data_IF_497843653276
#
_entry.id   IF_497843653276
#
_cell.length_a   1.000
_cell.length_b   1.000
_cell.length_c   1.000
_cell.angle_alpha   90.00
_cell.angle_beta   90.00
_cell.angle_gamma   90.00
#
_symmetry.space_group_name_H-M   'P 1'
#
loop_
_entity.id
_entity.type
_entity.pdbx_description
1 polymer ?
#
# COMPACT_ATOMS: atom_id res chain seq x y z
N UNK A 1 10.52 -1.68 -10.68
CA UNK A 1 11.36 -2.13 -10.83
C UNK A 1 12.06 -2.79 -11.99
N UNK A 2 11.43 -2.39 -13.53
CA UNK A 2 12.57 -2.74 -14.49
C UNK A 2 13.15 -1.35 -14.28
N UNK A 3 13.32 -0.06 -13.47
CA UNK A 3 14.22 0.53 -13.33
C UNK A 3 15.72 0.23 -12.63
N UNK A 4 15.42 -0.41 -12.00
CA UNK A 4 16.50 -0.87 -11.31
C UNK A 4 17.41 -2.18 -11.98
N UNK A 5 16.35 -3.10 -12.46
CA UNK A 5 17.58 -4.39 -13.59
C UNK A 5 17.79 -3.95 -14.38
N UNK A 6 16.71 -3.38 -15.21
CA UNK A 6 17.17 -2.73 -16.88
C UNK A 6 18.85 -1.57 -16.54
N UNK A 7 18.50 -0.77 -15.50
CA UNK A 7 19.31 0.24 -15.41
C UNK A 7 21.06 -0.11 -15.15
N UNK A 8 21.14 -2.03 -14.22
CA UNK A 8 22.09 -2.40 -14.19
C UNK A 8 22.46 -3.34 -15.16
N UNK A 9 21.46 -3.95 -16.35
CA UNK A 9 21.71 -4.80 -17.47
C UNK A 9 22.65 -3.16 -18.09
N UNK A 10 21.77 -2.17 -18.64
CA UNK A 10 22.30 -1.13 -19.09
C UNK A 10 23.84 -0.59 -18.82
N UNK A 11 23.93 -0.97 -17.38
CA UNK A 11 25.41 -0.26 -17.15
C UNK A 11 26.43 -1.64 -16.94
N UNK A 12 26.20 -2.95 -17.25
CA UNK A 12 27.08 -4.11 -17.37
C UNK A 12 27.21 -4.28 -18.92
N UNK A 13 25.85 -4.68 -19.91
CA UNK A 13 26.01 -5.25 -20.66
C UNK A 13 25.72 -3.91 -22.11
N UNK A 14 25.43 -2.45 -21.77
CA UNK A 14 25.28 -1.89 -22.56
C UNK A 14 23.79 -1.65 -23.48
N UNK A 15 23.85 -1.00 -24.17
CA UNK A 15 21.85 -0.92 -24.70
C UNK A 15 21.96 -2.06 -25.72
N UNK A 16 20.75 -1.93 -26.01
CA UNK A 16 19.77 -3.22 -27.05
C UNK A 16 20.43 -3.36 -28.15
N UNK A 17 21.39 -2.91 -28.58
CA UNK A 17 22.36 -3.24 -29.63
C UNK A 17 23.72 -3.85 -29.59
N UNK A 18 23.59 -3.07 -28.55
CA UNK A 18 25.16 -3.86 -27.92
C UNK A 18 24.73 -5.07 -26.91
N UNK A 19 23.72 -5.41 -26.43
CA UNK A 19 23.10 -6.63 -26.01
C UNK A 19 22.74 -7.85 -27.08
N UNK A 20 22.18 -7.27 -27.93
CA UNK A 20 22.39 -8.46 -29.57
C UNK A 20 23.69 -8.51 -29.58
N UNK A 21 24.29 -7.71 -29.72
CA UNK A 21 25.73 -8.10 -30.56
C UNK A 21 26.46 -8.69 -29.78
N UNK A 22 26.40 -8.38 -28.27
CA UNK A 22 27.81 -9.46 -27.55
C UNK A 22 27.04 -11.14 -27.15
N UNK A 23 25.10 -11.19 -27.50
CA UNK A 23 25.25 -12.24 -27.62
C UNK A 23 24.95 -13.27 -28.58
N UNK A 24 25.06 -12.68 -30.06
CA UNK A 24 25.40 -12.90 -31.37
C UNK A 24 26.95 -13.48 -31.62
N UNK A 25 27.71 -12.62 -30.63
CA UNK A 25 28.85 -12.99 -30.72
C UNK A 25 29.68 -13.88 -30.25
N UNK A 26 30.78 -13.84 -30.81
CA UNK A 26 32.08 -15.59 -29.89
C UNK A 26 32.01 -15.01 -28.68
N UNK A 27 32.11 -16.56 -27.48
CA UNK A 27 32.09 -16.67 -26.31
C UNK A 27 33.15 -16.47 -26.01
N UNK A 28 33.64 -14.89 -25.36
CA UNK A 28 34.97 -14.73 -25.13
C UNK A 28 34.54 -14.36 -23.33
N UNK A 29 35.88 -14.39 -22.39
CA UNK A 29 36.28 -14.26 -21.22
C UNK A 29 35.23 -13.17 -20.86
N UNK A 30 35.80 -12.05 -21.83
CA UNK A 30 35.17 -10.38 -21.38
C UNK A 30 33.13 -10.45 -21.34
N UNK A 31 32.78 -11.75 -22.39
CA UNK A 31 31.31 -11.90 -22.42
C UNK A 31 31.30 -12.75 -21.28
N UNK A 32 32.07 -13.62 -20.78
CA UNK A 32 31.53 -14.71 -19.44
C UNK A 32 31.25 -14.19 -18.40
N UNK A 33 32.37 -12.85 -18.33
CA UNK A 33 32.35 -12.05 -16.80
C UNK A 33 31.28 -11.14 -17.15
N UNK A 34 30.94 -10.52 -18.16
CA UNK A 34 29.77 -9.85 -17.93
C UNK A 34 28.71 -10.09 -17.99
N UNK A 35 28.28 -11.39 -18.27
CA UNK A 35 27.29 -12.20 -17.55
C UNK A 35 26.92 -12.51 -16.69
N UNK A 36 28.38 -13.34 -15.54
CA UNK A 36 28.09 -13.98 -14.24
C UNK A 36 27.91 -12.18 -13.41
N UNK A 37 28.60 -11.52 -13.90
CA UNK A 37 28.48 -9.90 -12.75
C UNK A 37 27.28 -9.81 -13.31
N UNK A 38 26.08 -10.06 -13.82
CA UNK A 38 24.55 -9.67 -14.23
C UNK A 38 23.90 -10.90 -12.99
N UNK A 39 24.15 -11.88 -13.19
CA UNK A 39 23.35 -13.14 -12.53
C UNK A 39 23.77 -12.69 -10.94
N UNK A 40 24.87 -12.10 -10.89
CA UNK A 40 25.59 -12.13 -9.47
C UNK A 40 24.82 -10.95 -8.55
N UNK A 41 24.62 -10.16 -9.47
CA UNK A 41 23.88 -8.87 -9.12
C UNK A 41 22.46 -9.09 -8.83
N UNK A 42 21.75 -9.40 -9.96
CA UNK A 42 20.75 -10.50 -10.16
C UNK A 42 19.93 -10.74 -8.81
N UNK A 43 21.11 -12.35 -8.64
CA UNK A 43 21.02 -13.01 -7.30
C UNK A 43 20.72 -12.43 -5.76
N UNK A 44 21.82 -11.17 -6.02
CA UNK A 44 21.49 -10.39 -4.25
C UNK A 44 20.79 -9.40 -4.32
N UNK A 45 20.26 -8.91 -5.79
CA UNK A 45 18.75 -8.15 -5.36
C UNK A 45 17.48 -8.96 -5.29
N UNK A 46 17.76 -9.80 -5.82
CA UNK A 46 16.35 -11.39 -5.46
C UNK A 46 16.57 -11.70 -3.90
N UNK A 47 18.06 -11.70 -3.78
CA UNK A 47 17.96 -12.04 -1.90
C UNK A 47 17.44 -11.25 -0.75
N UNK A 48 17.83 -10.24 -1.32
CA UNK A 48 17.26 -8.74 -0.86
C UNK A 48 15.59 -8.50 -0.63
N UNK A 49 15.12 -8.84 -2.16
CA UNK A 49 13.50 -8.61 -1.71
C UNK A 49 12.92 -10.05 -1.35
N UNK A 50 13.33 -11.21 -1.45
CA UNK A 50 13.27 -11.83 -0.77
C UNK A 50 12.61 -12.13 0.86
N UNK A 51 13.93 -11.58 1.31
CA UNK A 51 14.25 -11.18 2.64
C UNK A 51 13.55 -10.26 3.20
N UNK A 52 12.93 -9.16 2.34
CA UNK A 52 11.92 -8.35 2.89
C UNK A 52 10.33 -8.86 2.81
N UNK A 53 10.38 -9.26 1.41
CA UNK A 53 9.03 -10.00 1.11
C UNK A 53 8.40 -10.78 2.67
N UNK A 54 9.80 -11.80 3.24
CA UNK A 54 9.61 -12.73 3.95
C UNK A 54 9.31 -11.85 5.29
N UNK A 55 10.28 -11.04 5.47
CA UNK A 55 9.85 -10.31 6.88
C UNK A 55 8.51 -9.68 6.48
N UNK A 56 7.59 -9.34 5.95
CA UNK A 56 6.19 -9.16 6.00
C UNK A 56 5.18 -9.79 6.64
N UNK A 57 5.86 -11.04 6.28
CA UNK A 57 4.70 -12.40 6.43
C UNK A 57 5.13 -12.64 8.27
N UNK A 58 6.03 -13.43 8.15
CA UNK A 58 6.78 -13.66 9.26
C UNK A 58 7.31 -12.65 10.81
N UNK A 59 7.15 -11.10 10.08
CA UNK A 59 7.81 -10.27 11.06
C UNK A 59 9.66 -10.40 10.81
N UNK A 60 9.98 -9.25 11.45
CA UNK A 60 11.37 -8.67 11.35
C UNK A 60 11.72 -9.82 12.46
N UNK A 61 11.36 -9.57 13.61
CA UNK A 61 12.46 -10.42 14.97
C UNK A 61 12.68 -12.16 14.47
N UNK A 62 11.04 -12.69 13.68
CA UNK A 62 11.23 -14.32 13.28
C UNK A 62 12.51 -14.36 12.29
N UNK A 63 12.66 -13.09 10.74
CA UNK A 63 13.76 -13.14 10.44
C UNK A 63 15.07 -13.33 10.74
N UNK A 64 14.96 -12.40 11.78
CA UNK A 64 16.36 -11.83 12.26
C UNK A 64 17.11 -13.77 13.29
N UNK A 65 15.71 -14.03 14.07
CA UNK A 65 16.26 -15.36 14.22
C UNK A 65 16.57 -16.81 13.45
N UNK A 66 16.01 -16.67 12.04
CA UNK A 66 16.12 -17.47 11.14
C UNK A 66 17.87 -17.19 10.40
N UNK A 67 18.06 -16.47 10.78
CA UNK A 67 19.61 -15.92 9.86
C UNK A 67 20.70 -16.28 11.56
N UNK A 68 20.23 -16.05 12.36
CA UNK A 68 21.31 -15.70 13.31
C UNK A 68 21.29 -17.35 14.02
N UNK A 69 20.30 -17.62 14.40
CA UNK A 69 19.93 -19.39 15.27
C UNK A 69 20.61 -20.11 14.20
N UNK A 70 21.37 -21.55 15.12
CA UNK A 70 21.66 -22.72 14.10
C UNK A 70 20.63 -23.12 13.00
N UNK A 71 21.03 -23.34 11.73
CA UNK A 71 20.35 -24.07 10.95
C UNK A 71 19.39 -25.10 11.05
N UNK A 72 20.05 -25.86 12.43
CA UNK A 72 18.96 -27.37 12.26
C UNK A 72 17.73 -26.50 13.25
N UNK A 73 17.77 -25.52 13.69
CA UNK A 73 16.32 -25.18 14.27
C UNK A 73 15.58 -24.59 13.00
N UNK A 74 15.63 -24.06 12.21
CA UNK A 74 14.80 -23.28 11.41
C UNK A 74 14.83 -24.10 9.60
N UNK A 75 15.16 -24.90 9.31
CA UNK A 75 15.20 -25.74 8.01
C UNK A 75 14.16 -24.82 7.31
N UNK A 76 12.94 -25.01 7.32
CA UNK A 76 11.69 -24.99 6.79
C UNK A 76 12.42 -23.40 6.25
N UNK A 77 12.43 -22.38 7.59
CA UNK A 77 12.33 -21.03 7.07
C UNK A 77 13.90 -20.86 6.05
N UNK A 78 14.75 -21.46 6.23
CA UNK A 78 15.89 -21.66 4.97
C UNK A 78 15.56 -21.74 3.50
N UNK A 79 15.13 -22.90 3.63
CA UNK A 79 14.32 -23.78 2.67
C UNK A 79 13.46 -22.33 2.07
N UNK A 80 12.63 -21.72 2.59
CA UNK A 80 11.79 -20.92 2.24
C UNK A 80 12.57 -20.11 1.58
N UNK A 81 13.30 -19.14 1.89
CA UNK A 81 13.99 -18.04 1.54
C UNK A 81 14.81 -18.13 0.31
N UNK A 82 15.71 -19.74 0.36
CA UNK A 82 16.05 -19.91 -0.54
C UNK A 82 14.78 -20.15 -2.28
N UNK A 83 14.19 -21.03 -1.75
CA UNK A 83 13.22 -20.87 -3.04
C UNK A 83 12.48 -19.56 -3.49
N UNK A 84 11.98 -18.72 -2.01
CA UNK A 84 11.61 -16.99 -2.99
C UNK A 84 12.97 -16.18 -3.71
N UNK A 85 14.04 -16.85 -3.20
CA UNK A 85 14.99 -16.31 -3.67
C UNK A 85 15.11 -16.50 -5.36
N UNK A 86 15.11 -17.80 -5.52
CA UNK A 86 15.26 -18.75 -6.87
C UNK A 86 14.34 -18.21 -7.77
N UNK A 87 12.96 -18.14 -7.41
CA UNK A 87 11.75 -17.84 -7.64
C UNK A 87 11.96 -16.24 -7.91
N UNK A 88 12.34 -15.34 -7.67
CA UNK A 88 12.12 -13.65 -7.54
C UNK A 88 13.59 -14.23 -8.70
N UNK A 89 14.52 -14.31 -8.54
CA UNK A 89 15.71 -14.66 -9.50
C UNK A 89 15.02 -14.97 -11.25
N UNK A 90 14.37 -16.13 -10.79
CA UNK A 90 13.89 -16.57 -12.26
C UNK A 90 13.12 -15.99 -13.11
N UNK A 91 12.15 -15.22 -12.46
CA UNK A 91 11.21 -14.05 -12.72
C UNK A 91 12.05 -12.85 -13.15
N UNK A 92 13.11 -12.60 -12.59
CA UNK A 92 13.41 -11.24 -13.21
C UNK A 92 14.65 -11.39 -14.03
N UNK A 93 15.15 -12.49 -14.11
CA UNK A 93 16.69 -12.79 -15.13
C UNK A 93 16.04 -13.59 -16.29
N UNK A 94 14.54 -14.03 -16.43
CA UNK A 94 14.44 -14.70 -17.78
C UNK A 94 12.91 -14.18 -18.06
N UNK A 95 11.86 -14.89 -17.01
CA UNK A 95 10.41 -14.52 -17.69
C UNK A 95 9.86 -12.93 -17.06
N UNK A 96 10.59 -11.84 -17.24
CA UNK A 96 10.32 -10.58 -16.85
C UNK A 96 8.98 -9.90 -17.83
N UNK A 97 9.21 -10.16 -19.14
CA UNK A 97 8.51 -9.88 -19.79
C UNK A 97 7.27 -10.41 -20.01
N UNK A 98 7.05 -11.86 -19.86
CA UNK A 98 6.00 -12.49 -19.65
C UNK A 98 5.18 -12.42 -18.39
N UNK A 99 5.90 -12.18 -17.42
CA UNK A 99 5.29 -11.87 -15.86
C UNK A 99 4.26 -10.67 -16.02
N UNK A 100 5.05 -9.85 -16.94
CA UNK A 100 4.55 -8.60 -16.58
C UNK A 100 2.94 -8.01 -17.58
N UNK A 101 3.44 -9.04 -18.40
CA UNK A 101 2.38 -8.64 -19.85
C UNK A 101 1.27 -9.79 -19.52
N UNK A 102 1.00 -10.88 -19.10
CA UNK A 102 0.58 -11.74 -19.07
C UNK A 102 0.00 -12.38 -17.63
N UNK A 103 0.93 -13.07 -16.71
CA UNK A 103 0.80 -13.18 -15.66
C UNK A 103 0.06 -12.20 -14.84
N UNK A 104 0.59 -10.82 -14.63
CA UNK A 104 0.25 -10.03 -13.30
C UNK A 104 -0.72 -9.07 -13.65
N UNK A 105 -1.62 -9.36 -12.39
CA UNK A 105 -2.87 -8.92 -12.89
C UNK A 105 -3.15 -7.43 -12.64
N UNK A 106 -2.32 -6.73 -12.39
CA UNK A 106 -1.96 -5.06 -11.80
C UNK A 106 -1.55 -4.89 -13.35
N UNK A 107 -0.75 -4.98 -14.68
CA UNK A 107 -1.14 -4.85 -15.94
C UNK A 107 -2.12 -4.62 -16.66
N UNK A 108 -3.20 -5.60 -16.06
CA UNK A 108 -4.50 -5.71 -16.97
C UNK A 108 -5.33 -4.69 -16.37
N UNK A 109 -5.40 -4.92 -14.96
CA UNK A 109 -6.30 -4.00 -14.24
C UNK A 109 -5.95 -2.13 -14.25
N UNK A 110 -4.85 -1.73 -14.70
CA UNK A 110 -4.06 -0.60 -15.12
C UNK A 110 -5.52 -0.73 -16.37
N UNK A 111 -4.99 -1.22 -17.49
CA UNK A 111 -6.15 -0.44 -18.72
C UNK A 111 -7.62 -0.82 -18.42
N UNK A 112 -8.03 -1.15 -17.37
CA UNK A 112 -9.66 -0.66 -16.64
C UNK A 112 -9.71 0.60 -16.31
N UNK A 113 -8.47 0.93 -15.42
CA UNK A 113 -8.58 2.34 -14.71
C UNK A 113 -8.19 3.57 -15.47
N UNK A 114 -8.18 3.40 -16.69
CA UNK A 114 -8.05 4.52 -17.81
C UNK A 114 -9.65 4.67 -18.67
N UNK A 115 -9.61 6.06 -18.49
CA UNK A 115 -10.95 6.46 -19.01
C UNK A 115 -10.30 7.36 -20.04
N UNK A 116 -11.31 8.13 -21.38
CA UNK A 116 -11.16 8.62 -21.96
C UNK A 116 -10.55 10.02 -22.14
N UNK A 117 -10.49 10.33 -20.78
CA UNK A 117 -10.13 11.62 -20.22
C UNK A 117 -8.69 11.42 -19.30
N UNK A 118 -8.46 10.35 -19.85
CA UNK A 118 -7.27 10.11 -18.65
C UNK A 118 -5.80 10.51 -19.91
N UNK A 119 -5.27 11.36 -19.14
CA UNK A 119 -4.07 11.72 -20.14
C UNK A 119 -2.85 10.50 -19.89
N UNK A 120 -2.54 10.07 -21.36
CA UNK A 120 -1.26 9.04 -21.69
C UNK A 120 0.09 9.34 -22.43
N UNK A 121 0.52 8.55 -22.94
CA UNK A 121 1.72 8.85 -24.43
C UNK A 121 0.91 8.81 -25.15
N UNK A 122 0.64 9.37 -26.33
CA UNK A 122 -0.43 8.99 -27.43
C UNK A 122 0.35 9.81 -28.89
N UNK A 123 -0.48 9.23 -29.89
CA UNK A 123 0.28 9.87 -30.72
C UNK A 123 -1.35 10.52 -31.37
N UNK A 124 -1.07 11.94 -31.92
CA UNK A 124 -2.13 12.95 -32.48
C UNK A 124 -2.51 12.45 -33.70
N UNK A 125 -3.73 11.24 -33.82
CA UNK A 125 -4.20 10.99 -35.19
C UNK A 125 -4.63 12.05 -36.02
N UNK A 126 -5.44 12.93 -35.96
CA UNK A 126 -5.89 13.94 -36.59
C UNK A 126 -4.54 15.26 -37.19
N UNK A 127 -3.81 15.22 -36.28
CA UNK A 127 -2.64 15.91 -36.86
C UNK A 127 -1.53 15.05 -37.69
N UNK A 128 -1.71 13.61 -37.43
CA UNK A 128 -0.58 12.81 -38.01
C UNK A 128 -1.35 12.22 -39.25
N UNK A 129 -1.97 11.95 -39.38
CA UNK A 129 -2.97 11.40 -40.79
C UNK A 129 -3.53 12.13 -41.57
N UNK A 130 -3.27 12.20 -42.80
CA UNK A 130 -3.22 10.36 -43.77
C UNK A 130 -0.88 10.70 -43.60
N UNK A 131 -0.64 9.61 -42.84
CA UNK A 131 1.01 9.67 -42.98
C UNK A 131 1.60 9.05 -44.59
N UNK A 132 2.52 9.54 -44.36
CA UNK A 132 3.29 9.54 -45.70
C UNK A 132 4.34 9.96 -45.88
N UNK A 133 5.31 9.40 -46.99
CA UNK A 133 6.74 10.69 -47.51
C UNK A 133 6.57 11.40 -47.79
N UNK A 134 6.64 12.74 -47.71
CA UNK A 134 6.56 13.89 -47.93
C UNK A 134 7.90 13.73 -49.30
N UNK A 135 6.74 14.16 -50.52
CA UNK A 135 7.57 14.61 -52.02
C UNK A 135 7.39 15.61 -51.80
N UNK A 136 8.83 16.45 -52.80
CA UNK A 136 9.16 17.83 -53.03
C UNK A 136 8.28 17.86 -54.63
N UNK A 137 7.19 18.79 -54.70
CA UNK A 137 6.32 18.91 -55.65
C UNK A 137 5.31 17.89 -55.54
N UNK A 138 4.52 17.44 -54.63
CA UNK A 138 3.44 16.80 -54.86
C UNK A 138 2.31 17.51 -53.78
N UNK A 139 0.98 17.44 -54.54
CA UNK A 139 0.09 18.07 -53.95
C UNK A 139 -0.78 17.30 -53.58
N UNK A 140 -0.30 16.29 -52.88
CA UNK A 140 -1.28 15.30 -51.83
C UNK A 140 -1.48 16.11 -50.39
N UNK A 141 -2.56 16.33 -50.21
CA UNK A 141 -2.43 16.54 -48.85
C UNK A 141 -2.25 15.65 -47.54
N UNK A 142 -1.11 15.28 -47.01
CA UNK A 142 -0.37 14.56 -46.14
C UNK A 142 -0.51 14.92 -44.53
N UNK A 143 -0.74 14.62 -43.44
CA UNK A 143 -0.86 14.53 -42.36
C UNK A 143 1.19 14.97 -42.14
N UNK A 144 1.40 15.29 -40.56
CA UNK A 144 2.52 15.84 -40.40
C UNK A 144 3.37 14.65 -39.96
N UNK A 145 3.17 13.32 -40.07
CA UNK A 145 3.84 11.95 -40.16
C UNK A 145 4.20 11.71 -41.11
N UNK A 146 5.90 11.40 -40.99
CA UNK A 146 6.56 10.95 -42.04
C UNK A 146 6.65 9.75 -42.36
N UNK A 147 5.70 9.03 -41.50
CA UNK A 147 6.15 7.22 -41.86
C UNK A 147 7.84 6.70 -41.43
N UNK A 148 8.46 7.38 -40.58
CA UNK A 148 9.83 6.75 -40.46
C UNK A 148 10.14 6.05 -39.72
N UNK A 149 9.07 5.23 -39.00
CA UNK A 149 9.45 4.28 -37.82
C UNK A 149 10.30 4.20 -36.48
N UNK A 150 10.73 5.96 -36.50
CA UNK A 150 11.90 5.77 -35.76
C UNK A 150 11.31 5.62 -34.13
N UNK A 151 9.89 6.12 -33.90
CA UNK A 151 9.10 5.84 -32.79
C UNK A 151 8.87 4.11 -32.45
N UNK A 152 8.79 3.72 -33.01
CA UNK A 152 9.06 2.36 -32.75
C UNK A 152 10.32 1.72 -32.76
N UNK A 153 11.31 1.97 -32.96
CA UNK A 153 12.56 1.54 -33.09
C UNK A 153 13.44 2.20 -31.70
N UNK A 154 12.87 3.21 -31.16
CA UNK A 154 13.36 3.49 -29.66
C UNK A 154 12.47 2.75 -28.63
N UNK A 155 11.42 2.13 -28.93
CA UNK A 155 10.36 1.53 -28.24
C UNK A 155 11.16 0.53 -27.58
N UNK A 156 10.98 0.86 -25.79
CA UNK A 156 11.62 -0.34 -24.99
C UNK A 156 10.60 -2.35 -24.85
N UNK A 157 9.87 -1.46 -26.09
CA UNK A 157 8.72 -2.89 -25.71
C UNK A 157 8.24 -3.03 -27.67
N UNK A 158 8.67 -2.10 -28.42
CA UNK A 158 8.63 -2.66 -29.39
C UNK A 158 7.12 -2.29 -30.43
N UNK A 159 6.29 -1.34 -29.37
CA UNK A 159 5.28 -1.26 -29.60
C UNK A 159 5.33 0.11 -31.05
N UNK A 160 4.46 -0.14 -31.65
CA UNK A 160 3.78 0.98 -32.89
C UNK A 160 2.78 1.79 -32.21
N UNK A 161 3.03 2.96 -31.40
CA UNK A 161 2.30 4.04 -31.06
C UNK A 161 1.02 4.59 -31.43
N UNK A 162 1.81 4.32 -32.99
CA UNK A 162 0.12 4.75 -33.86
C UNK A 162 -0.92 3.80 -33.94
N UNK A 163 -0.69 2.71 -33.57
CA UNK A 163 -2.30 1.94 -33.40
C UNK A 163 -3.20 2.13 -32.42
N UNK A 164 -2.58 2.92 -31.93
CA UNK A 164 -3.59 3.70 -30.10
C UNK A 164 -2.61 2.89 -28.90
N UNK A 165 -3.43 3.14 -28.08
CA UNK A 165 -2.72 2.51 -26.74
C UNK A 165 -2.83 1.30 -26.81
N UNK A 166 -1.61 0.53 -26.02
CA UNK A 166 -1.30 -0.74 -25.90
C UNK A 166 -0.80 -0.88 -24.85
N UNK A 167 -1.37 -2.33 -23.74
CA UNK A 167 -1.10 -2.58 -22.80
C UNK A 167 0.41 -2.82 -22.25
N UNK A 168 1.33 -3.09 -23.45
CA UNK A 168 3.11 -3.07 -23.64
C UNK A 168 3.87 -1.86 -23.14
N UNK A 169 2.94 -0.85 -23.52
CA UNK A 169 3.48 0.92 -23.25
C UNK A 169 3.57 1.06 -22.01
N UNK A 170 4.99 1.45 -21.44
CA UNK A 170 5.47 1.42 -20.17
C UNK A 170 5.47 3.01 -20.12
N UNK A 171 5.22 4.18 -21.22
CA UNK A 171 5.08 5.49 -20.39
C UNK A 171 5.99 5.99 -20.58
N UNK A 172 7.53 5.66 -21.17
CA UNK A 172 8.65 6.14 -21.07
C UNK A 172 9.29 7.37 -21.50
N UNK A 173 8.29 7.84 -22.58
CA UNK A 173 8.58 9.09 -23.13
C UNK A 173 9.52 9.27 -24.56
N UNK A 174 10.03 8.02 -24.43
CA UNK A 174 11.17 8.01 -25.61
C UNK A 174 10.83 7.96 -27.02
N UNK A 175 9.54 7.97 -27.04
CA UNK A 175 9.37 8.30 -28.53
C UNK A 175 8.56 9.49 -29.32
N UNK A 176 8.18 10.36 -27.94
CA UNK A 176 8.26 11.87 -27.87
C UNK A 176 9.43 12.68 -28.69
N UNK A 177 10.79 12.36 -27.66
CA UNK A 177 12.05 12.53 -27.74
C UNK A 177 12.09 12.69 -29.74
N UNK A 178 12.20 11.00 -29.86
CA UNK A 178 12.65 10.57 -31.26
C UNK A 178 11.56 11.29 -32.19
N UNK A 179 10.33 11.88 -32.03
CA UNK A 179 9.62 12.15 -33.13
C UNK A 179 9.93 13.68 -33.20
N UNK A 180 10.11 14.42 -32.21
CA UNK A 180 10.29 15.70 -32.02
C UNK A 180 11.59 16.20 -32.41
N UNK A 181 12.27 15.19 -32.46
CA UNK A 181 13.90 15.42 -33.29
C UNK A 181 13.90 15.24 -34.81
N UNK A 182 12.89 14.37 -34.98
CA UNK A 182 12.32 14.47 -37.02
C UNK A 182 11.55 15.73 -37.10
N UNK A 183 10.51 16.05 -36.24
CA UNK A 183 9.84 17.41 -36.91
C UNK A 183 10.40 18.68 -36.69
N UNK A 184 11.53 18.84 -35.90
CA UNK A 184 12.69 19.74 -36.05
C UNK A 184 13.18 19.91 -37.72
N UNK A 185 13.55 18.59 -38.12
CA UNK A 185 14.06 18.68 -39.06
C UNK A 185 13.96 18.63 -40.28
N UNK A 186 12.27 18.57 -39.94
CA UNK A 186 11.05 19.03 -41.45
C UNK A 186 10.42 20.14 -41.04
N UNK A 187 10.57 21.33 -40.04
CA UNK A 187 10.39 22.68 -40.12
C UNK A 187 8.75 22.00 -39.75
N UNK A 188 8.59 21.11 -38.52
CA UNK A 188 7.15 20.75 -38.12
C UNK A 188 7.18 21.38 -36.70
N UNK A 189 5.88 21.39 -36.58
CA UNK A 189 5.56 21.48 -34.79
C UNK A 189 6.01 20.96 -34.24
N UNK A 190 6.61 20.83 -32.91
CA UNK A 190 6.70 19.12 -32.08
C UNK A 190 5.26 19.50 -31.75
N UNK A 191 5.52 17.88 -30.80
CA UNK A 191 4.55 16.81 -29.98
C UNK A 191 3.53 16.53 -31.21
N UNK A 192 3.66 15.66 -31.84
CA UNK A 192 2.82 14.58 -32.65
C UNK A 192 2.94 13.40 -32.20
N UNK A 193 3.67 13.07 -31.48
CA UNK A 193 3.25 12.25 -30.13
C UNK A 193 3.63 13.36 -28.54
N UNK A 194 2.84 13.21 -27.98
CA UNK A 194 2.75 13.91 -26.46
C UNK A 194 1.65 13.32 -25.54
N UNK A 195 1.59 13.94 -24.67
CA UNK A 195 0.60 13.94 -23.10
C UNK A 195 -0.55 14.60 -23.93
N UNK A 196 -1.55 13.42 -24.14
CA UNK A 196 -2.64 13.66 -25.07
C UNK A 196 -3.63 12.65 -24.06
N UNK A 197 -5.28 13.31 -23.94
CA UNK A 197 -6.45 12.31 -23.57
C UNK A 197 -6.41 10.89 -24.57
N UNK A 198 -6.83 10.48 -24.10
CA UNK A 198 -7.46 9.30 -25.06
C UNK A 198 -8.24 9.97 -26.33
N UNK A 199 -9.10 10.60 -25.85
CA UNK A 199 -10.07 11.60 -26.91
C UNK A 199 -9.37 12.25 -28.13
N UNK A 200 -8.83 12.95 -27.31
CA UNK A 200 -7.91 13.94 -27.82
C UNK A 200 -7.07 12.84 -28.92
N UNK A 201 -6.58 12.04 -28.72
CA UNK A 201 -5.27 11.26 -29.06
C UNK A 201 -6.45 10.07 -30.66
N UNK A 202 -7.73 10.08 -30.51
CA UNK A 202 -8.31 9.64 -31.32
C UNK A 202 -9.03 10.57 -32.27
N UNK A 203 -8.70 11.76 -31.78
CA UNK A 203 -9.99 12.84 -32.64
C UNK A 203 -10.74 12.80 -32.47
N UNK A 204 -11.43 12.27 -31.03
CA UNK A 204 -13.38 12.58 -30.80
C UNK A 204 -12.92 14.08 -30.51
N UNK A 205 -13.56 14.62 -31.10
CA UNK A 205 -13.79 16.36 -30.39
C UNK A 205 -14.22 16.82 -29.06
N UNK A 206 -13.35 17.08 -28.44
CA UNK A 206 -14.01 17.58 -27.00
C UNK A 206 -14.63 18.65 -27.39
N UNK A 207 -16.18 18.84 -27.43
CA UNK A 207 -16.67 20.49 -27.10
C UNK A 207 -15.74 20.90 -26.40
N UNK A 208 -15.32 22.37 -26.97
CA UNK A 208 -14.75 23.50 -26.06
C UNK A 208 -14.64 23.75 -24.81
N UNK A 209 -13.60 24.43 -24.43
CA UNK A 209 -12.91 24.59 -22.80
C UNK A 209 -12.30 23.57 -22.44
N UNK A 210 -10.90 23.67 -22.45
CA UNK A 210 -10.45 23.89 -21.20
C UNK A 210 -10.62 23.40 -19.43
N UNK A 211 -11.52 22.08 -19.25
CA UNK A 211 -11.17 21.74 -18.67
C UNK A 211 -11.11 20.50 -18.39
N UNK A 212 -9.72 20.23 -18.15
CA UNK A 212 -8.87 18.72 -17.60
C UNK A 212 -9.22 18.25 -16.30
N UNK A 213 -10.02 18.35 -16.65
CA UNK A 213 -11.21 18.31 -14.88
C UNK A 213 -11.71 16.97 -15.21
N UNK A 214 -11.38 15.66 -15.43
CA UNK A 214 -11.98 14.54 -15.22
C UNK A 214 -13.06 14.54 -14.13
N UNK A 215 -14.15 14.87 -14.21
CA UNK A 215 -15.22 14.58 -13.10
C UNK A 215 -15.41 13.54 -12.19
N UNK A 216 -15.19 12.68 -12.89
CA UNK A 216 -15.18 11.14 -11.73
C UNK A 216 -13.27 11.28 -11.44
N UNK A 217 -12.84 11.66 -11.92
CA UNK A 217 -11.17 12.11 -10.62
C UNK A 217 -11.78 12.73 -9.69
N UNK A 218 -12.48 14.47 -10.01
CA UNK A 218 -12.38 14.97 -8.62
C UNK A 218 -13.29 14.73 -7.95
N UNK A 219 -14.18 13.51 -8.07
CA UNK A 219 -15.31 12.85 -7.31
C UNK A 219 -14.33 11.85 -6.25
N UNK A 220 -13.45 11.53 -6.80
CA UNK A 220 -12.74 9.81 -6.15
C UNK A 220 -11.52 11.23 -5.47
N UNK A 221 -11.17 12.49 -5.70
CA UNK A 221 -10.03 12.74 -5.01
C UNK A 221 -10.84 13.19 -3.84
N UNK A 222 -12.11 13.88 -3.80
CA UNK A 222 -12.36 14.54 -2.81
C UNK A 222 -13.30 13.77 -1.57
N UNK A 223 -13.63 12.36 -2.63
CA UNK A 223 -14.03 11.14 -1.33
C UNK A 223 -12.50 10.74 -0.44
N UNK A 224 -11.70 10.56 -1.22
CA UNK A 224 -10.34 10.06 -0.82
C UNK A 224 -9.73 10.99 0.14
N UNK A 225 -9.71 12.19 -0.09
CA UNK A 225 -9.64 13.68 0.98
C UNK A 225 -10.63 13.65 2.75
N UNK A 226 -11.98 12.98 2.35
CA UNK A 226 -12.44 13.05 3.10
C UNK A 226 -12.39 11.95 3.98
N UNK A 227 -12.34 10.48 3.17
CA UNK A 227 -12.06 9.40 4.17
C UNK A 227 -10.27 9.44 5.31
N UNK A 228 -9.26 10.08 4.49
CA UNK A 228 -8.06 10.21 4.60
C UNK A 228 -8.49 11.29 5.87
N UNK A 229 -9.34 12.15 5.91
CA UNK A 229 -9.34 13.02 7.04
C UNK A 229 -10.10 12.72 8.28
N UNK A 230 -11.51 11.65 7.98
CA UNK A 230 -12.08 11.10 8.86
C UNK A 230 -10.48 9.68 9.87
N UNK A 231 -9.96 9.44 9.07
CA UNK A 231 -8.78 8.23 9.09
C UNK A 231 -7.93 8.50 10.43
N UNK A 232 -7.33 10.09 9.76
CA UNK A 232 -6.18 10.86 10.15
C UNK A 232 -7.00 11.28 12.06
N UNK A 233 -8.18 11.94 11.49
CA UNK A 233 -9.18 12.32 13.51
C UNK A 233 -9.39 11.15 14.08
N UNK A 234 -9.42 9.88 13.26
CA UNK A 234 -10.25 8.44 14.18
C UNK A 234 -7.80 7.96 14.75
N UNK A 235 -7.51 8.54 13.95
CA UNK A 235 -5.99 8.01 14.46
C UNK A 235 -5.52 8.79 15.80
N UNK A 236 -5.92 10.38 16.02
CA UNK A 236 -4.88 11.15 16.57
C UNK A 236 -6.23 11.24 18.18
N UNK A 237 -7.48 11.20 17.51
CA UNK A 237 -8.28 10.55 18.61
C UNK A 237 -8.42 9.31 19.84
N UNK A 238 -7.61 8.24 19.12
CA UNK A 238 -7.20 7.32 19.55
C UNK A 238 -6.86 7.33 21.25
N UNK A 239 -7.01 6.97 21.89
CA UNK A 239 -6.39 6.67 23.23
C UNK A 239 -5.81 5.76 23.45
N UNK A 240 -4.87 5.91 24.57
CA UNK A 240 -3.67 5.11 24.64
C UNK A 240 -3.85 3.93 25.19
N UNK A 241 -5.33 3.76 25.67
CA UNK A 241 -5.42 2.72 26.87
C UNK A 241 -7.05 2.18 26.34
N UNK A 242 -7.69 1.24 26.24
CA UNK A 242 -8.74 0.96 25.60
C UNK A 242 -9.66 0.04 27.08
N UNK A 243 -10.52 0.18 27.61
CA UNK A 243 -11.24 -0.75 29.00
C UNK A 243 -12.59 -1.06 27.96
N UNK A 244 -12.85 -1.93 28.52
CA UNK A 244 -14.15 -2.31 28.68
C UNK A 244 -14.45 -3.25 29.60
N UNK A 245 -15.55 -2.52 30.49
CA UNK A 245 -16.34 -2.53 31.83
C UNK A 245 -17.99 -3.33 31.64
N UNK A 246 -17.75 -4.69 31.32
CA UNK A 246 -18.56 -5.52 31.35
C UNK A 246 -19.51 -6.23 32.76
N UNK A 247 -20.73 -6.40 32.69
CA UNK A 247 -21.54 -7.03 33.70
C UNK A 247 -21.34 -8.09 33.59
N UNK A 248 -20.63 -9.18 34.76
CA UNK A 248 -21.19 -10.80 34.51
C UNK A 248 -22.01 -11.48 34.19
N UNK A 249 -22.12 -11.98 33.29
CA UNK A 249 -23.29 -12.75 32.97
C UNK A 249 -23.99 -13.54 33.93
N UNK A 250 -24.97 -13.84 34.11
CA UNK A 250 -25.84 -14.05 34.92
C UNK A 250 -25.71 -14.50 36.41
N UNK A 251 -24.61 -12.59 36.93
CA UNK A 251 -25.00 -12.30 38.42
C UNK A 251 -26.08 -11.55 38.53
N UNK A 252 -26.72 -11.64 39.73
CA UNK A 252 -27.48 -10.35 40.32
C UNK A 252 -26.65 -9.63 41.46
N UNK A 253 -27.34 -8.54 41.72
CA UNK A 253 -26.97 -8.06 43.07
C UNK A 253 -26.75 -9.02 44.21
N UNK A 254 -25.75 -8.64 44.66
CA UNK A 254 -25.44 -9.10 46.29
C UNK A 254 -25.74 -8.31 47.55
N UNK A 255 -26.14 -8.40 48.61
CA UNK A 255 -26.35 -7.57 49.38
C UNK A 255 -25.00 -8.30 50.59
N UNK A 256 -24.86 -7.53 51.16
CA UNK A 256 -23.57 -7.76 52.49
C UNK A 256 -24.03 -7.25 53.36
N UNK A 257 -23.60 -7.94 54.44
CA UNK A 257 -24.34 -7.98 56.09
C UNK A 257 -23.28 -6.18 56.54
N UNK A 258 -23.15 -6.24 56.27
CA UNK A 258 -22.56 -4.22 56.64
C UNK A 258 -23.42 -3.27 55.47
N UNK A 259 -24.77 -3.74 55.30
CA UNK A 259 -25.64 -2.90 54.66
C UNK A 259 -25.47 -2.83 53.21
N UNK A 260 -24.21 -2.58 52.64
CA UNK A 260 -23.47 -2.36 51.38
C UNK A 260 -24.51 -3.45 49.89
N UNK A 261 -24.32 -2.89 48.33
CA UNK A 261 -24.67 -3.95 47.82
C UNK A 261 -23.56 -4.37 47.06
N UNK A 262 -22.98 -5.25 46.39
CA UNK A 262 -21.83 -5.07 45.13
C UNK A 262 -22.72 -6.01 43.93
N UNK A 263 -21.81 -5.81 42.67
CA UNK A 263 -22.16 -6.26 41.27
C UNK A 263 -20.97 -6.69 41.38
N UNK A 264 -20.60 -7.81 40.61
CA UNK A 264 -19.70 -8.50 39.68
C UNK A 264 -19.22 -7.44 38.21
N UNK A 265 -18.39 -7.23 37.86
CA UNK A 265 -18.08 -6.83 36.71
C UNK A 265 -16.80 -7.86 36.00
N UNK A 266 -16.22 -7.77 34.78
CA UNK A 266 -15.41 -8.24 34.03
C UNK A 266 -14.63 -7.10 33.45
N UNK A 267 -13.62 -6.66 33.78
CA UNK A 267 -12.95 -5.72 32.68
C UNK A 267 -12.05 -6.00 32.22
N UNK A 268 -12.42 -5.84 30.60
CA UNK A 268 -11.16 -6.14 29.74
C UNK A 268 -10.43 -5.08 29.41
N UNK A 269 -8.89 -4.90 29.89
CA UNK A 269 -8.32 -3.67 29.39
C UNK A 269 -7.28 -4.31 28.10
N UNK A 270 -6.68 -3.02 27.93
CA UNK A 270 -5.44 -3.58 26.28
C UNK A 270 -5.33 -2.27 26.49
N UNK A 271 -3.64 -2.11 26.10
CA UNK A 271 -2.33 -1.84 26.07
C UNK A 271 -2.27 -1.37 24.61
N UNK A 272 -2.63 0.02 23.93
CA UNK A 272 -2.26 0.34 22.85
C UNK A 272 -1.27 1.01 22.29
N UNK A 273 0.07 0.62 23.60
CA UNK A 273 1.35 1.88 23.27
C UNK A 273 2.16 0.53 23.03
N UNK A 274 3.46 0.60 22.88
CA UNK A 274 4.66 -0.04 22.48
C UNK A 274 5.22 -0.03 23.77
N UNK A 275 4.97 0.64 24.93
CA UNK A 275 5.42 0.19 26.24
C UNK A 275 4.30 -0.38 27.27
N UNK A 276 5.19 -0.81 28.04
CA UNK A 276 4.87 -1.70 29.38
C UNK A 276 3.99 -0.35 30.27
N UNK A 277 2.86 -0.48 30.61
CA UNK A 277 1.77 0.58 31.61
C UNK A 277 1.59 -0.15 32.49
N UNK A 278 1.58 0.44 33.88
CA UNK A 278 1.16 0.35 34.79
C UNK A 278 -0.20 1.17 35.16
N UNK A 279 -1.19 0.71 35.65
CA UNK A 279 -2.71 1.19 35.68
C UNK A 279 -3.36 1.22 36.86
N UNK A 280 -3.86 2.16 37.51
CA UNK A 280 -4.74 2.30 38.53
C UNK A 280 -5.84 2.48 38.26
N UNK A 281 -7.04 1.34 38.66
CA UNK A 281 -8.44 1.77 38.71
C UNK A 281 -9.20 2.93 39.63
N UNK A 282 -9.72 3.84 39.26
CA UNK A 282 -10.54 4.71 40.48
C UNK A 282 -11.92 5.01 39.80
N UNK A 283 -12.91 4.76 41.39
CA UNK A 283 -14.19 5.03 40.58
C UNK A 283 -14.51 6.74 40.61
N UNK A 284 -15.17 6.50 39.74
CA UNK A 284 -15.49 8.46 39.16
C UNK A 284 -16.35 8.73 39.75
N UNK A 285 -17.38 7.68 40.29
CA UNK A 285 -18.85 8.64 40.99
C UNK A 285 -18.51 8.00 42.56
N UNK A 286 -19.24 9.14 43.37
CA UNK A 286 -18.95 9.60 44.60
C UNK A 286 -20.00 8.18 45.53
N UNK A 287 -19.44 7.72 46.61
CA UNK A 287 -19.76 6.51 47.17
C UNK A 287 -20.10 4.87 46.44
N UNK A 288 -18.98 4.85 45.14
CA UNK A 288 -18.87 3.48 45.22
C UNK A 288 -17.15 3.08 45.15
N UNK A 289 -17.08 1.96 45.84
CA UNK A 289 -16.09 1.61 46.54
C UNK A 289 -15.52 -0.28 45.45
N UNK A 290 -14.55 0.12 44.96
CA UNK A 290 -14.18 -1.03 43.75
C UNK A 290 -13.30 -2.17 44.49
N UNK A 291 -13.65 -3.46 44.36
CA UNK A 291 -12.58 -4.25 45.04
C UNK A 291 -12.29 -5.55 43.65
N UNK A 292 -11.08 -5.60 43.65
CA UNK A 292 -10.43 -5.85 42.77
C UNK A 292 -10.14 -7.68 43.31
N UNK A 293 -10.80 -8.55 42.33
CA UNK A 293 -10.63 -9.79 42.65
C UNK A 293 -9.27 -10.73 42.62
N UNK A 294 -8.56 -10.36 41.62
CA UNK A 294 -7.70 -10.74 40.71
C UNK A 294 -6.74 -9.06 40.14
N UNK A 295 -5.68 -8.76 41.29
CA UNK A 295 -5.04 -7.49 41.36
C UNK A 295 -4.21 -7.58 40.10
N UNK A 296 -4.18 -6.99 39.04
CA UNK A 296 -3.75 -7.10 37.75
C UNK A 296 -3.25 -5.22 37.60
N UNK A 297 -2.20 -5.18 38.39
CA UNK A 297 -1.85 -3.64 37.70
C UNK A 297 -1.15 -3.25 36.71
N UNK A 298 -0.27 -4.37 35.94
CA UNK A 298 0.61 -4.04 34.82
C UNK A 298 0.10 -4.73 33.64
N UNK A 299 0.20 -4.01 32.54
CA UNK A 299 -0.01 -4.40 30.98
C UNK A 299 1.57 -4.45 30.36
N UNK A 300 1.67 -5.18 29.97
CA UNK A 300 2.83 -5.88 28.49
C UNK A 300 2.71 -4.81 27.76
N UNK A 301 3.57 -4.44 26.83
CA UNK A 301 3.18 -3.66 25.53
C UNK A 301 2.46 -4.13 24.65
N UNK A 302 1.45 -3.87 23.87
CA UNK A 302 0.59 -4.29 22.77
C UNK A 302 -0.40 -5.55 23.82
N UNK A 303 -0.27 -6.05 24.85
CA UNK A 303 -0.97 -6.59 25.69
C UNK A 303 -2.09 -6.44 26.38
N UNK A 304 -3.14 -7.69 26.55
CA UNK A 304 -4.28 -7.59 27.35
C UNK A 304 -4.31 -7.83 28.31
N UNK A 305 -5.21 -7.18 29.36
CA UNK A 305 -5.52 -7.99 30.63
C UNK A 305 -6.87 -8.31 30.86
N UNK A 306 -7.31 -9.26 31.85
CA UNK A 306 -8.89 -9.60 31.99
C UNK A 306 -9.16 -9.63 33.47
N UNK A 307 -10.09 -8.60 33.88
CA UNK A 307 -9.92 -8.38 35.54
C UNK A 307 -10.96 -8.92 36.19
N UNK A 308 -11.63 -9.54 37.24
CA UNK A 308 -12.58 -9.43 38.04
C UNK A 308 -12.92 -8.34 38.90
N UNK A 309 -13.97 -7.70 39.33
CA UNK A 309 -13.87 -6.39 40.20
C UNK A 309 -15.30 -6.82 40.36
N UNK A 310 -15.32 -5.95 41.48
CA UNK A 310 -17.07 -5.54 42.62
C UNK A 310 -17.38 -3.95 42.45
N UNK A 311 -17.83 -3.68 42.42
CA UNK A 311 -18.47 -2.14 42.21
C UNK A 311 -19.26 -2.41 43.99
N UNK A 312 -18.89 -1.94 44.14
CA UNK A 312 -19.66 -1.62 45.69
C UNK A 312 -20.18 -0.46 46.23
N UNK A 313 -21.46 -0.02 46.42
CA UNK A 313 -22.36 1.11 46.72
C UNK A 313 -23.32 0.73 48.07
N UNK A 314 -23.25 1.84 48.84
CA UNK A 314 -24.26 2.03 49.80
C UNK A 314 -25.71 2.09 49.68
N UNK A 315 -26.50 0.44 50.03
CA UNK A 315 -28.07 0.11 49.43
C UNK A 315 -28.91 2.20 49.65
N UNK A 316 -28.50 3.00 50.68
CA UNK A 316 -28.80 4.41 51.04
C UNK A 316 -28.99 5.07 50.05
N UNK A 317 -27.56 4.81 49.38
CA UNK A 317 -27.41 6.25 48.06
C UNK A 317 -28.01 5.83 46.77
N UNK A 318 -28.64 4.44 46.57
CA UNK A 318 -29.25 4.19 45.50
C UNK A 318 -30.54 4.34 45.37
N UNK A 319 -31.38 5.42 44.39
CA UNK A 319 -32.23 5.96 44.41
C UNK A 319 -33.33 5.38 43.33
N UNK A 320 -32.48 4.66 42.53
CA UNK A 320 -32.93 3.65 41.32
C UNK A 320 -32.64 2.35 41.39
N UNK A 321 -33.78 1.48 40.51
CA UNK A 321 -32.78 0.31 40.31
C UNK A 321 -32.08 0.22 39.60
N UNK A 322 -31.90 0.61 38.77
CA UNK A 322 -30.59 1.01 37.89
C UNK A 322 -29.90 2.56 37.76
N UNK A 323 -28.55 2.30 38.27
CA UNK A 323 -28.04 3.59 38.40
C UNK A 323 -26.87 3.45 37.92
N UNK A 324 -26.30 4.51 36.70
CA UNK A 324 -24.90 4.58 36.05
C UNK A 324 -23.42 4.91 36.98
N UNK A 325 -22.47 3.88 36.62
CA UNK A 325 -21.37 4.20 37.86
C UNK A 325 -20.56 4.39 36.76
N UNK A 326 -19.49 5.31 36.69
CA UNK A 326 -18.30 5.39 36.22
C UNK A 326 -16.93 5.32 36.61
N UNK A 327 -16.28 4.55 36.25
CA UNK A 327 -14.94 3.64 36.24
C UNK A 327 -13.96 4.64 35.53
N UNK A 328 -12.59 4.89 36.18
CA UNK A 328 -12.24 5.52 35.32
C UNK A 328 -10.26 4.66 35.36
N UNK A 329 -9.55 4.81 34.44
CA UNK A 329 -8.25 3.83 34.54
C UNK A 329 -7.11 5.39 34.51
N UNK A 330 -6.70 5.48 35.65
CA UNK A 330 -5.28 6.17 35.65
C UNK A 330 -4.18 5.89 35.54
N UNK A 331 -3.70 6.03 34.26
CA UNK A 331 -2.03 5.81 34.25
C UNK A 331 -1.05 6.86 35.25
N UNK A 332 -0.66 6.93 36.27
CA UNK A 332 -0.08 7.55 37.23
C UNK A 332 -0.98 8.96 37.44
N UNK A 333 -0.83 10.10 37.06
CA UNK A 333 -1.69 10.95 37.20
C UNK A 333 -2.96 11.33 36.22
N UNK A 334 -2.91 11.05 35.31
CA UNK A 334 -3.74 11.37 33.88
C UNK A 334 -4.73 10.31 33.83
N UNK A 335 -5.96 10.67 34.22
CA UNK A 335 -7.07 9.08 33.82
C UNK A 335 -7.41 9.44 31.82
N UNK A 336 -6.71 8.12 31.23
CA UNK A 336 -7.11 7.86 30.55
C UNK A 336 -8.18 7.41 29.61
N UNK A 337 -8.81 7.04 30.47
CA UNK A 337 -10.23 6.16 29.87
C UNK A 337 -11.05 6.58 31.21
N UNK A 338 -12.59 6.92 30.93
CA UNK A 338 -13.90 6.30 31.75
C UNK A 338 -14.88 5.27 31.12
N UNK A 339 -14.88 4.52 31.75
CA UNK A 339 -15.88 3.48 31.54
C UNK A 339 -16.87 3.74 32.25
N UNK A 340 -18.46 3.79 31.41
CA UNK A 340 -19.62 3.95 31.90
C UNK A 340 -20.61 2.24 31.93
N UNK A 341 -20.97 1.89 32.84
CA UNK A 341 -21.74 0.72 33.32
C UNK A 341 -23.30 0.75 34.29
N UNK A 342 -23.64 0.08 34.17
CA UNK A 342 -25.07 0.36 34.89
C UNK A 342 -24.23 -0.74 36.17
N UNK A 343 -25.02 -0.05 37.37
CA UNK A 343 -24.85 -0.90 38.78
C UNK A 343 -26.74 -0.88 38.79
N UNK A 344 -26.44 -2.06 39.53
CA UNK A 344 -28.24 -2.60 39.90
C UNK A 344 -28.37 -3.01 40.68
N UNK A 345 -29.12 -2.18 42.00
CA UNK A 345 -29.98 -2.92 43.39
C UNK A 345 -30.99 -2.14 43.69
N UNK A 346 -31.90 -2.66 44.36
CA UNK A 346 -33.47 -2.37 44.61
C UNK A 346 -33.37 -1.18 45.42
N UNK A 347 -33.81 -0.24 45.34
CA UNK A 347 -33.51 1.27 46.49
C UNK A 347 -34.44 0.86 47.44
N UNK A 348 -34.06 1.64 48.43
CA UNK A 348 -34.62 1.27 50.08
C UNK A 348 -36.11 2.38 49.89
N UNK A 349 -37.43 1.67 50.29
CA UNK A 349 -38.16 1.80 50.27
C UNK A 349 -38.78 3.42 51.76
#
# INVERSE_FOLDING_TARGET
MELIFRRIEYLIEGDWLQQKKLNEGPDTDAKAWKKVLKHSVFLLISFIISNLFLSYIIGIDALYKIVTDPIENHIVGLISIIVFTLVFYFVFAFVREIVCTRICPYGRLQGVLLDDNSVTVAYNVQRGEPRGKQRKGSTEVKGDCIDCNLCVHVCPTGIDIRKGPQLECVSCTACIDACDAVMEKINKPKRLIGFYTLAEAEGKETEDTGKKRNTRAVIYTSILVLLMGIFGYMIFSRSDVDGRLLRAKGSTYQKRDDGTVSNLYTLEVINKTSKDLDFDLVSATEGVKIQVVNPISHLSREGNAKLSLFLIADQKSIKQYKTDVKVDIKVGDKVLETMETTFIAPPIK
#
